data_IF_424262061010
#
_entry.id   IF_424262061010
#
_cell.length_a   1.000
_cell.length_b   1.000
_cell.length_c   1.000
_cell.angle_alpha   90.00
_cell.angle_beta   90.00
_cell.angle_gamma   90.00
#
_symmetry.space_group_name_H-M   'P 1'
#
loop_
_entity.id
_entity.type
_entity.pdbx_description
1 polymer ?
#
# COMPACT_ATOMS: atom_id res chain seq x y z
N UNK A 1 -55.24 15.60 -47.69
CA UNK A 1 -55.39 14.97 -46.75
C UNK A 1 -54.99 13.39 -46.96
N UNK A 2 -54.14 13.11 -46.21
CA UNK A 2 -53.55 11.58 -46.06
C UNK A 2 -54.37 10.63 -45.59
N UNK A 3 -54.90 10.23 -46.75
CA UNK A 3 -56.44 9.56 -46.29
C UNK A 3 -55.51 7.31 -45.12
N UNK A 4 -54.44 7.05 -45.34
CA UNK A 4 -53.79 6.19 -44.74
C UNK A 4 -52.61 6.39 -43.94
N UNK A 5 -52.40 5.48 -43.05
CA UNK A 5 -51.60 5.65 -42.51
C UNK A 5 -50.13 5.03 -43.33
N UNK A 6 -48.48 5.71 -43.18
CA UNK A 6 -47.74 4.97 -44.25
C UNK A 6 -47.33 3.07 -43.82
N UNK A 7 -47.15 2.65 -44.40
CA UNK A 7 -46.71 0.96 -44.20
C UNK A 7 -45.83 0.94 -42.73
N UNK A 8 -45.74 -0.06 -42.14
CA UNK A 8 -44.74 -0.17 -41.24
C UNK A 8 -43.61 -0.28 -41.68
N UNK A 9 -42.63 -0.10 -41.10
CA UNK A 9 -41.14 -0.13 -41.65
C UNK A 9 -40.67 -1.72 -41.52
N UNK A 10 -40.01 -2.54 -42.25
CA UNK A 10 -39.66 -3.53 -42.45
C UNK A 10 -38.91 -3.91 -40.98
N UNK A 11 -39.01 -5.17 -40.25
CA UNK A 11 -38.75 -5.94 -39.13
C UNK A 11 -37.46 -6.10 -39.40
N UNK A 12 -36.60 -5.88 -38.43
CA UNK A 12 -35.07 -5.34 -38.01
C UNK A 12 -35.04 -7.22 -38.04
N UNK A 13 -33.84 -7.64 -39.19
CA UNK A 13 -33.23 -9.09 -38.99
C UNK A 13 -32.99 -9.80 -37.38
N UNK A 14 -32.95 -8.83 -36.50
CA UNK A 14 -32.67 -9.56 -35.40
C UNK A 14 -33.79 -9.76 -34.69
N UNK A 15 -35.19 -8.87 -34.85
CA UNK A 15 -36.45 -9.05 -34.22
C UNK A 15 -36.92 -10.54 -35.01
N UNK A 16 -36.77 -10.29 -36.25
CA UNK A 16 -37.14 -11.75 -36.83
C UNK A 16 -36.89 -13.12 -36.34
N UNK A 17 -35.29 -12.83 -36.12
CA UNK A 17 -34.68 -13.96 -35.47
C UNK A 17 -35.29 -14.42 -34.15
N UNK A 18 -35.10 -13.43 -33.13
CA UNK A 18 -35.49 -13.63 -31.56
C UNK A 18 -37.26 -13.88 -31.56
N UNK A 19 -38.07 -13.88 -32.74
CA UNK A 19 -39.48 -14.27 -32.55
C UNK A 19 -39.42 -15.59 -33.11
N UNK A 20 -38.54 -15.84 -33.97
CA UNK A 20 -38.73 -16.90 -34.63
C UNK A 20 -38.17 -17.96 -33.50
N UNK A 21 -36.85 -17.72 -32.75
CA UNK A 21 -36.72 -18.10 -31.37
C UNK A 21 -37.62 -18.19 -30.27
N UNK A 22 -38.34 -17.18 -30.31
CA UNK A 22 -39.43 -17.53 -29.08
C UNK A 22 -40.78 -18.35 -29.59
N UNK A 23 -40.94 -18.59 -30.79
CA UNK A 23 -42.19 -19.58 -31.26
C UNK A 23 -41.20 -20.90 -31.13
N UNK A 24 -40.28 -21.54 -31.35
CA UNK A 24 -39.58 -22.20 -31.07
C UNK A 24 -39.42 -23.21 -29.48
N UNK A 25 -39.32 -21.64 -28.85
CA UNK A 25 -39.56 -22.27 -27.21
C UNK A 25 -40.52 -22.36 -26.84
N UNK A 26 -41.76 -21.67 -27.71
CA UNK A 26 -43.49 -21.78 -27.01
C UNK A 26 -43.74 -23.47 -27.66
N UNK A 27 -43.19 -23.76 -28.48
CA UNK A 27 -43.94 -25.35 -29.49
C UNK A 27 -43.15 -25.98 -28.31
N UNK A 28 -41.78 -26.13 -28.08
CA UNK A 28 -41.05 -26.71 -27.17
C UNK A 28 -41.61 -26.89 -26.00
N UNK A 29 -42.28 -26.32 -25.39
CA UNK A 29 -42.55 -26.13 -23.74
C UNK A 29 -43.76 -25.81 -23.36
N UNK A 30 -44.71 -25.86 -24.71
CA UNK A 30 -46.31 -25.57 -24.21
C UNK A 30 -46.77 -24.29 -23.49
N UNK A 31 -45.37 -23.11 -23.16
CA UNK A 31 -45.69 -22.04 -23.10
C UNK A 31 -46.23 -21.20 -23.71
N UNK A 32 -47.16 -19.99 -23.16
CA UNK A 32 -47.41 -18.94 -24.20
C UNK A 32 -46.43 -17.71 -24.78
N UNK A 33 -46.13 -17.49 -25.43
CA UNK A 33 -45.51 -16.28 -26.09
C UNK A 33 -45.24 -15.77 -25.36
N UNK A 34 -46.15 -14.79 -24.96
CA UNK A 34 -46.18 -13.46 -23.66
C UNK A 34 -45.39 -14.07 -22.26
N UNK A 35 -45.84 -15.06 -21.92
CA UNK A 35 -45.03 -15.79 -20.64
C UNK A 35 -43.17 -15.79 -21.14
N UNK A 36 -42.78 -16.24 -22.42
CA UNK A 36 -41.38 -16.15 -22.87
C UNK A 36 -40.94 -14.67 -22.67
N UNK A 37 -41.64 -13.52 -23.18
CA UNK A 37 -41.40 -12.15 -22.58
C UNK A 37 -41.16 -11.66 -21.31
N UNK A 38 -41.63 -12.52 -20.46
CA UNK A 38 -41.20 -12.06 -19.22
C UNK A 38 -39.99 -12.98 -18.83
N UNK A 39 -39.98 -14.17 -18.95
CA UNK A 39 -39.02 -15.23 -18.08
C UNK A 39 -37.60 -14.78 -18.89
N UNK A 40 -37.82 -15.02 -19.84
CA UNK A 40 -36.25 -14.81 -20.80
C UNK A 40 -35.27 -13.73 -20.30
N UNK A 41 -36.46 -12.31 -19.94
CA UNK A 41 -35.32 -11.11 -19.29
C UNK A 41 -35.05 -11.27 -18.43
N UNK A 42 -35.93 -11.97 -17.44
CA UNK A 42 -36.02 -12.16 -15.81
C UNK A 42 -34.88 -13.17 -15.63
N UNK A 43 -34.78 -14.16 -16.24
CA UNK A 43 -33.68 -15.32 -16.12
C UNK A 43 -32.42 -14.48 -16.60
N UNK A 44 -32.31 -13.93 -17.76
CA UNK A 44 -31.38 -13.19 -18.10
C UNK A 44 -30.37 -11.90 -17.29
N UNK A 45 -31.68 -11.07 -16.61
CA UNK A 45 -31.08 -10.37 -15.55
C UNK A 45 -30.63 -11.28 -14.27
N UNK A 46 -31.35 -11.89 -13.59
CA UNK A 46 -30.78 -13.08 -12.29
C UNK A 46 -29.30 -13.41 -12.54
N UNK A 47 -29.27 -14.23 -14.02
CA UNK A 47 -28.17 -14.73 -14.35
C UNK A 47 -27.19 -13.34 -13.72
N UNK A 48 -27.15 -12.35 -14.84
CA UNK A 48 -26.18 -11.59 -14.99
C UNK A 48 -25.63 -11.19 -13.84
N UNK A 49 -26.89 -10.89 -12.75
CA UNK A 49 -26.94 -10.35 -11.49
C UNK A 49 -25.77 -11.34 -10.43
N UNK A 50 -26.72 -12.37 -10.59
CA UNK A 50 -25.43 -13.44 -9.98
C UNK A 50 -23.88 -13.71 -10.54
N UNK A 51 -23.98 -13.38 -11.81
CA UNK A 51 -22.77 -13.31 -12.47
C UNK A 51 -21.78 -12.17 -12.17
N UNK A 52 -22.45 -11.23 -11.91
CA UNK A 52 -21.64 -9.51 -11.54
C UNK A 52 -21.32 -9.66 -9.93
N UNK A 53 -22.32 -10.26 -8.87
CA UNK A 53 -21.89 -10.70 -7.73
C UNK A 53 -20.76 -11.81 -7.30
N UNK A 54 -20.84 -12.45 -8.52
CA UNK A 54 -19.49 -13.34 -7.90
C UNK A 54 -18.27 -12.92 -8.68
N UNK A 55 -18.17 -12.34 -10.25
CA UNK A 55 -17.17 -11.11 -10.46
C UNK A 55 -17.00 -10.71 -9.33
N UNK A 56 -17.43 -9.72 -8.92
CA UNK A 56 -16.99 -8.41 -7.72
C UNK A 56 -16.59 -9.33 -6.88
N UNK A 57 -16.86 -10.09 -5.88
CA UNK A 57 -16.39 -10.58 -5.00
C UNK A 57 -15.08 -11.62 -5.47
N UNK A 58 -14.96 -12.10 -6.17
CA UNK A 58 -13.76 -13.10 -6.50
C UNK A 58 -12.80 -12.18 -7.30
N UNK A 59 -12.81 -10.65 -7.73
CA UNK A 59 -12.02 -10.19 -8.88
C UNK A 59 -11.64 -9.30 -8.45
N UNK A 60 -12.99 -8.12 -8.02
CA UNK A 60 -12.74 -6.41 -7.68
C UNK A 60 -12.84 -6.44 -6.15
N UNK A 61 -13.42 -7.43 -5.22
CA UNK A 61 -13.60 -7.03 -3.94
C UNK A 61 -11.63 -6.52 -3.44
N UNK A 62 -11.97 -5.44 -2.64
CA UNK A 62 -10.78 -4.82 -2.29
C UNK A 62 -10.45 -5.03 -0.64
N UNK A 63 -9.18 -5.66 -0.46
CA UNK A 63 -9.15 -5.99 1.19
C UNK A 63 -7.94 -4.55 1.58
N UNK A 64 -8.72 -3.87 2.83
CA UNK A 64 -7.80 -2.70 2.99
C UNK A 64 -6.62 -3.31 4.04
N UNK A 65 -6.88 -4.26 4.88
CA UNK A 65 -5.46 -4.84 5.61
C UNK A 65 -5.05 -5.69 5.64
N UNK A 66 -4.42 -6.29 6.64
CA UNK A 66 -4.09 -7.90 6.63
C UNK A 66 -4.76 -8.91 7.19
N UNK A 67 -5.63 -8.17 8.00
CA UNK A 67 -6.63 -8.82 8.19
C UNK A 67 -7.57 -9.56 7.98
N UNK A 68 -8.09 -8.36 6.83
CA UNK A 68 -9.37 -8.73 6.13
C UNK A 68 -8.96 -9.79 5.39
N UNK A 69 -8.13 -10.20 5.37
CA UNK A 69 -7.74 -11.32 3.84
C UNK A 69 -8.22 -12.71 4.79
N UNK A 70 -8.92 -13.58 3.89
CA UNK A 70 -9.47 -14.74 4.27
C UNK A 70 -8.31 -15.84 4.61
N UNK A 71 -8.30 -16.92 5.44
CA UNK A 71 -7.07 -17.70 5.44
C UNK A 71 -6.89 -18.40 4.30
N UNK A 72 -7.69 -18.83 3.79
CA UNK A 72 -8.27 -19.85 2.42
C UNK A 72 -7.12 -19.07 1.33
N UNK A 73 -6.51 -17.84 1.54
CA UNK A 73 -6.34 -17.45 0.18
C UNK A 73 -4.88 -17.54 0.21
N UNK A 74 -4.13 -17.91 1.39
CA UNK A 74 -2.48 -18.07 1.44
C UNK A 74 -2.86 -19.78 0.38
N UNK A 75 -1.24 -19.49 0.11
CA UNK A 75 -1.13 -20.38 -1.50
C UNK A 75 -1.43 -20.32 -2.42
N UNK A 76 -2.46 -19.63 -2.38
CA UNK A 76 -4.01 -20.16 -3.54
C UNK A 76 -3.80 -18.74 -4.25
N UNK A 77 -4.04 -17.75 -3.82
CA UNK A 77 -3.90 -15.95 -4.45
C UNK A 77 -3.39 -14.86 -4.51
N UNK A 78 -3.17 -14.41 -5.17
CA UNK A 78 -2.04 -13.45 -5.76
C UNK A 78 -2.99 -11.88 -5.48
N UNK A 79 -2.55 -10.85 -4.54
CA UNK A 79 -2.91 -9.77 -4.50
C UNK A 79 -2.48 -8.57 -5.37
N UNK A 80 -3.00 -7.54 -6.14
CA UNK A 80 -3.09 -6.66 -6.73
C UNK A 80 -2.72 -5.36 -6.52
N UNK A 81 -1.45 -4.67 -6.17
CA UNK A 81 -1.23 -3.35 -5.99
C UNK A 81 -0.50 -2.25 -5.95
N UNK A 82 -0.73 -1.38 -5.27
CA UNK A 82 0.47 0.12 -5.66
C UNK A 82 1.20 -0.15 -4.86
N UNK A 83 2.35 0.35 -4.47
CA UNK A 83 3.27 0.22 -3.40
C UNK A 83 3.19 1.64 -2.86
N UNK A 84 3.09 2.14 -1.88
CA UNK A 84 2.77 3.02 -1.45
C UNK A 84 3.87 3.79 -0.46
N UNK A 85 4.49 2.81 0.71
CA UNK A 85 5.64 2.90 1.60
C UNK A 85 6.67 1.66 1.29
N UNK A 86 7.94 2.15 1.14
CA UNK A 86 8.56 1.18 1.97
C UNK A 86 9.50 1.72 3.29
N UNK A 87 9.56 0.82 4.49
CA UNK A 87 9.81 0.86 5.54
C UNK A 87 11.36 0.82 5.93
N UNK A 88 11.30 -0.75 5.87
CA UNK A 88 12.56 -1.96 5.91
C UNK A 88 13.22 -1.93 4.57
N UNK A 89 14.32 -2.32 4.18
CA UNK A 89 14.98 -3.33 3.07
C UNK A 89 14.24 -4.24 2.86
N UNK A 90 13.41 -5.28 3.30
CA UNK A 90 12.85 -6.29 3.07
C UNK A 90 10.92 -6.38 3.11
N UNK A 91 10.34 -5.35 3.22
CA UNK A 91 9.34 -4.95 3.75
C UNK A 91 8.44 -3.60 2.96
N UNK A 92 7.56 -4.21 2.69
CA UNK A 92 6.67 -2.74 1.98
C UNK A 92 5.00 -2.61 2.42
N UNK A 93 4.59 -1.53 2.22
CA UNK A 93 3.19 -1.15 1.98
C UNK A 93 2.93 -1.05 0.90
N UNK A 94 1.43 -1.88 0.43
CA UNK A 94 0.99 -1.77 -0.67
C UNK A 94 -0.20 -1.79 -0.09
N UNK A 95 -1.45 -0.78 -1.03
CA UNK A 95 -2.47 -0.68 -1.41
C UNK A 95 -2.85 -1.62 -2.20
N UNK A 96 -4.22 -2.68 -2.27
CA UNK A 96 -4.42 -3.40 -2.74
C UNK A 96 -5.57 -2.57 -3.86
N UNK A 97 -5.25 -3.27 -5.11
CA UNK A 97 -6.12 -2.02 -5.93
C UNK A 97 -6.49 -3.68 -6.96
N UNK A 98 -7.75 -4.01 -6.68
CA UNK A 98 -7.92 -5.10 -7.59
C UNK A 98 -8.26 -4.96 -9.01
N UNK A 99 -8.17 -5.87 -10.11
CA UNK A 99 -7.97 -5.55 -11.43
C UNK A 99 -7.37 -4.55 -11.89
N UNK A 100 -6.50 -3.59 -11.13
CA UNK A 100 -5.88 -2.39 -11.51
C UNK A 100 -6.51 -1.54 -12.38
N UNK A 101 -5.90 -1.17 -13.84
CA UNK A 101 -6.27 0.26 -14.70
C UNK A 101 -7.65 -0.70 -15.55
N UNK A 102 -7.58 -2.14 -15.96
CA UNK A 102 -8.98 -2.52 -15.96
C UNK A 102 -10.21 -2.57 -15.47
N UNK A 103 -9.94 -1.95 -13.68
CA UNK A 103 -11.08 -1.75 -12.99
C UNK A 103 -11.42 -0.49 -12.53
N UNK A 104 -10.68 0.42 -13.33
CA UNK A 104 -10.73 1.38 -13.27
C UNK A 104 -9.78 2.50 -12.45
N UNK A 105 -9.07 1.36 -11.88
CA UNK A 105 -7.72 2.43 -11.05
C UNK A 105 -6.97 3.39 -11.48
N UNK A 106 -7.13 4.64 -10.88
CA UNK A 106 -6.32 5.60 -11.77
C UNK A 106 -7.45 6.68 -12.46
N UNK A 107 -8.53 6.49 -12.98
CA UNK A 107 -8.91 6.71 -14.15
C UNK A 107 -10.51 7.26 -13.52
N UNK A 108 -10.77 6.39 -13.00
CA UNK A 108 -12.42 6.80 -12.12
C UNK A 108 -11.88 7.32 -11.15
N UNK A 109 -12.88 8.55 -10.81
CA UNK A 109 -13.09 9.42 -9.70
C UNK A 109 -13.15 8.01 -8.12
N UNK A 110 -14.13 7.45 -8.41
CA UNK A 110 -14.14 6.26 -6.74
C UNK A 110 -12.91 5.46 -7.02
N UNK A 111 -11.84 5.74 -7.55
CA UNK A 111 -11.07 4.62 -7.56
C UNK A 111 -9.61 5.10 -7.80
N UNK A 112 -8.99 5.85 -7.14
CA UNK A 112 -7.79 6.69 -7.14
C UNK A 112 -7.11 6.05 -5.35
N UNK A 113 -5.79 6.30 -5.97
CA UNK A 113 -5.28 5.34 -4.57
C UNK A 113 -4.48 6.39 -3.36
N UNK A 114 -5.02 7.09 -2.62
CA UNK A 114 -4.83 7.92 -2.01
C UNK A 114 -3.31 8.26 -1.43
N UNK A 115 -3.03 9.55 -1.46
CA UNK A 115 -1.47 9.84 -1.19
C UNK A 115 -0.95 10.28 0.27
N UNK A 116 -2.04 11.06 0.70
CA UNK A 116 -1.98 11.09 1.98
C UNK A 116 -1.83 10.29 2.92
N UNK A 117 -0.26 10.02 3.96
CA UNK A 117 -0.83 9.27 5.18
C UNK A 117 -1.53 8.83 6.12
N UNK A 118 -2.82 10.03 6.31
CA UNK A 118 -3.29 9.95 7.18
C UNK A 118 -4.69 8.88 6.49
N UNK A 119 -4.71 8.94 5.09
CA UNK A 119 -5.64 8.09 4.38
C UNK A 119 -5.29 6.85 4.65
N UNK A 120 -4.29 6.45 4.33
CA UNK A 120 -3.33 5.56 4.19
C UNK A 120 -3.34 4.55 5.46
N UNK A 121 -3.46 5.26 6.56
CA UNK A 121 -3.79 4.38 7.66
C UNK A 121 -4.66 3.35 7.69
N UNK A 122 -4.40 2.15 8.22
CA UNK A 122 -5.24 1.19 8.22
C UNK A 122 -5.99 0.68 7.21
N UNK A 123 -5.25 1.27 6.15
CA UNK A 123 -5.75 0.73 4.69
C UNK A 123 -4.54 0.57 3.30
N UNK A 124 -3.81 -0.16 4.10
CA UNK A 124 -2.66 -0.48 3.48
C UNK A 124 -2.07 -2.23 3.93
N UNK A 125 -2.16 -3.38 3.26
CA UNK A 125 -1.28 -4.09 3.55
C UNK A 125 0.26 -4.32 3.58
N UNK A 126 0.50 -5.27 5.04
CA UNK A 126 2.23 -4.98 4.96
C UNK A 126 2.57 -6.02 4.72
N UNK A 127 3.81 -5.92 3.28
CA UNK A 127 4.33 -7.18 2.76
C UNK A 127 5.69 -7.64 3.13
N UNK A 128 5.97 -8.51 3.64
CA UNK A 128 7.33 -9.49 3.74
C UNK A 128 7.59 -9.67 2.64
N UNK A 129 8.66 -9.92 2.05
CA UNK A 129 9.41 -10.40 0.66
C UNK A 129 9.46 -11.55 0.99
N UNK A 130 9.53 -12.73 0.47
CA UNK A 130 9.92 -14.06 1.08
C UNK A 130 11.00 -14.20 0.37
N UNK A 131 11.80 -15.72 1.20
CA UNK A 131 12.81 -15.74 0.97
C UNK A 131 14.11 -15.02 0.71
N UNK A 132 14.19 -13.66 1.27
CA UNK A 132 15.06 -12.81 1.23
C UNK A 132 15.52 -12.05 2.76
N UNK A 133 16.63 -11.76 3.55
CA UNK A 133 16.79 -10.65 3.85
C UNK A 133 17.84 -9.81 4.05
N UNK A 134 17.64 -8.68 4.26
CA UNK A 134 18.06 -7.49 4.06
C UNK A 134 19.25 -7.01 5.29
N UNK A 135 20.02 -6.55 4.83
CA UNK A 135 20.56 -5.70 6.19
C UNK A 135 19.73 -4.27 7.15
N UNK A 136 20.19 -4.86 8.33
CA UNK A 136 18.97 -4.10 9.57
C UNK A 136 19.37 -2.61 9.86
N UNK A 137 18.42 -1.69 8.92
CA UNK A 137 18.41 -0.79 9.35
C UNK A 137 19.17 -0.10 11.21
N UNK A 138 18.89 1.04 11.32
CA UNK A 138 19.45 1.40 13.17
C UNK A 138 18.03 1.36 13.24
N UNK A 139 17.90 0.72 14.52
CA UNK A 139 16.62 0.60 15.33
C UNK A 139 17.30 0.64 16.82
N UNK A 140 16.54 1.22 17.76
CA UNK A 140 16.58 1.16 19.17
C UNK A 140 17.87 1.64 19.70
N UNK A 141 18.38 2.55 19.66
CA UNK A 141 19.68 2.35 19.84
C UNK A 141 20.74 1.56 19.41
N UNK A 142 20.17 0.30 18.48
CA UNK A 142 21.40 -0.51 17.67
C UNK A 142 21.65 0.30 16.73
N UNK A 143 23.47 0.47 16.56
CA UNK A 143 24.17 0.47 15.34
C UNK A 143 23.39 -0.22 14.10
N UNK A 144 23.06 1.04 12.38
CA UNK A 144 22.70 0.46 11.40
C UNK A 144 23.94 -0.90 10.38
N UNK A 145 23.19 -2.03 10.20
CA UNK A 145 24.17 -2.64 9.77
C UNK A 145 25.03 -1.85 8.66
N UNK A 146 26.32 -2.36 8.06
CA UNK A 146 26.55 -2.12 6.73
C UNK A 146 25.52 -2.00 5.34
N UNK A 147 25.95 -0.97 4.35
CA UNK A 147 25.08 -1.24 3.25
C UNK A 147 23.46 -0.97 3.84
N UNK A 148 22.79 -1.15 4.97
CA UNK A 148 21.17 -1.01 5.35
C UNK A 148 20.48 -0.14 4.59
N UNK A 149 21.73 1.37 4.77
CA UNK A 149 20.83 2.59 3.84
C UNK A 149 20.60 2.27 2.16
N UNK A 150 21.47 1.71 2.06
CA UNK A 150 21.89 1.58 0.57
C UNK A 150 20.59 0.65 -0.42
N UNK A 151 20.34 -0.33 1.00
CA UNK A 151 19.83 -1.50 0.37
C UNK A 151 17.97 -1.23 0.51
N UNK A 152 17.80 -0.02 1.57
CA UNK A 152 16.58 0.68 1.63
C UNK A 152 16.02 1.31 0.55
N UNK A 153 17.13 2.55 -0.12
CA UNK A 153 17.05 3.27 -0.61
C UNK A 153 17.24 2.63 -2.51
N UNK A 154 17.78 1.69 -2.58
CA UNK A 154 17.23 0.36 -3.90
C UNK A 154 15.80 -0.06 -3.63
N UNK A 155 15.30 -0.50 -2.86
CA UNK A 155 13.95 -1.13 -2.66
C UNK A 155 13.28 0.50 -2.82
N UNK A 156 13.49 0.97 -2.44
CA UNK A 156 12.39 2.43 -2.16
C UNK A 156 12.21 2.72 -3.81
N UNK A 157 13.50 3.16 -4.47
CA UNK A 157 13.84 3.64 -5.64
C UNK A 157 13.18 2.39 -6.55
N UNK A 158 12.95 1.16 -6.36
CA UNK A 158 12.81 0.24 -7.20
C UNK A 158 11.13 -0.24 -7.12
N UNK A 159 10.69 -0.06 -5.83
CA UNK A 159 9.31 -0.18 -5.64
C UNK A 159 8.37 1.21 -5.60
N UNK A 160 8.51 2.49 -6.18
CA UNK A 160 8.36 3.57 -5.63
C UNK A 160 7.38 4.21 -7.14
N UNK A 161 5.62 4.17 -6.31
CA UNK A 161 4.91 4.13 -7.32
C UNK A 161 4.88 3.12 -8.07
N UNK A 162 4.72 2.05 -8.36
CA UNK A 162 4.99 0.63 -8.81
C UNK A 162 3.88 0.08 -8.38
N UNK A 163 3.33 -1.06 -9.42
CA UNK A 163 2.08 -1.62 -9.06
C UNK A 163 2.72 -3.41 -8.80
N UNK A 164 2.43 -3.96 -8.11
CA UNK A 164 3.07 -5.52 -7.80
C UNK A 164 1.79 -6.14 -7.39
N UNK A 165 2.43 -7.83 -7.69
CA UNK A 165 1.46 -8.75 -7.62
C UNK A 165 2.33 -9.73 -6.20
N UNK A 166 1.47 -9.60 -5.04
CA UNK A 166 2.12 -10.47 -3.93
C UNK A 166 0.83 -11.48 -3.95
N UNK A 167 1.97 -12.78 -4.09
CA UNK A 167 1.54 -13.94 -3.85
C UNK A 167 1.41 -14.38 -2.32
N UNK A 168 0.41 -14.72 -1.73
CA UNK A 168 0.49 -15.03 -0.58
C UNK A 168 1.26 -15.80 -0.32
N UNK A 169 2.00 -16.09 1.15
CA UNK A 169 2.29 -17.68 0.72
C UNK A 169 1.82 -18.09 2.64
N UNK A 170 2.19 -16.95 3.93
CA UNK A 170 1.63 -16.87 5.01
C UNK A 170 1.70 -15.81 5.60
N UNK A 171 0.86 -15.87 6.86
CA UNK A 171 0.62 -14.72 7.84
C UNK A 171 2.17 -14.84 8.88
N UNK A 172 2.65 -13.83 9.12
CA UNK A 172 3.96 -13.52 10.75
C UNK A 172 2.85 -13.23 11.78
N UNK A 173 3.97 -13.03 13.04
CA UNK A 173 3.54 -12.91 13.97
C UNK A 173 3.42 -11.42 14.37
N UNK A 174 3.69 -10.47 13.09
CA UNK A 174 3.78 -8.92 13.04
C UNK A 174 2.88 -8.58 12.36
N UNK A 175 1.85 -9.74 11.92
CA UNK A 175 0.47 -9.07 11.14
C UNK A 175 0.85 -8.67 9.68
N UNK A 176 2.32 -9.55 8.91
CA UNK A 176 2.83 -8.98 8.09
C UNK A 176 2.46 -10.13 7.11
N UNK A 177 2.30 -10.10 5.92
CA UNK A 177 2.16 -11.40 4.61
C UNK A 177 3.33 -11.65 4.25
N UNK A 178 3.78 -12.69 4.49
CA UNK A 178 4.94 -13.27 3.63
C UNK A 178 4.55 -13.51 2.20
N UNK A 179 5.42 -13.02 1.17
CA UNK A 179 4.83 -12.93 0.13
C UNK A 179 5.68 -13.00 -0.94
N UNK A 180 5.29 -14.04 -2.42
CA UNK A 180 6.33 -13.95 -3.48
C UNK A 180 6.03 -12.51 -4.05
N UNK A 181 6.44 -11.76 -4.89
CA UNK A 181 6.22 -10.26 -4.84
C UNK A 181 6.89 -10.53 -6.42
N UNK A 182 5.62 -10.12 -7.38
CA UNK A 182 5.89 -10.44 -8.70
C UNK A 182 5.57 -8.48 -9.24
N UNK A 183 6.95 -8.16 -10.01
CA UNK A 183 6.49 -6.96 -11.01
C UNK A 183 6.83 -6.77 -12.51
N UNK A 184 6.32 -5.68 -13.05
CA UNK A 184 6.82 -5.97 -14.22
C UNK A 184 7.78 -5.25 -14.45
N UNK A 185 8.72 -5.97 -15.81
CA UNK A 185 10.13 -5.48 -15.90
C UNK A 185 9.96 -3.47 -16.48
N UNK A 186 10.82 -2.93 -15.94
CA UNK A 186 11.24 -1.57 -17.05
C UNK A 186 11.79 -1.45 -18.26
N UNK A 187 10.97 -0.51 -18.71
CA UNK A 187 10.88 -0.39 -20.21
C UNK A 187 10.24 -1.25 -21.36
N UNK A 188 10.37 -1.57 -22.25
CA UNK A 188 9.86 -2.12 -23.63
C UNK A 188 9.71 -4.01 -22.92
N UNK A 189 10.01 -4.67 -22.15
CA UNK A 189 10.12 -5.73 -21.74
C UNK A 189 8.80 -5.77 -20.72
N UNK A 190 8.49 -4.73 -20.19
CA UNK A 190 7.36 -4.35 -18.86
C UNK A 190 5.68 -3.70 -19.73
N UNK A 191 6.19 -3.64 -21.36
CA UNK A 191 4.92 -3.17 -22.24
C UNK A 191 4.48 -4.61 -22.66
N UNK A 192 5.57 -5.09 -22.94
CA UNK A 192 5.61 -7.08 -23.29
C UNK A 192 4.79 -7.92 -22.38
N UNK A 193 4.51 -6.96 -21.32
CA UNK A 193 4.21 -8.29 -20.16
C UNK A 193 4.54 -8.92 -19.16
N UNK A 194 6.22 -8.87 -19.75
CA UNK A 194 7.49 -9.57 -18.72
C UNK A 194 7.47 -9.33 -17.41
N UNK A 195 7.41 -9.96 -16.38
CA UNK A 195 7.30 -10.09 -15.43
C UNK A 195 8.69 -10.30 -14.31
N UNK A 196 9.11 -10.14 -13.34
CA UNK A 196 10.14 -10.44 -12.45
C UNK A 196 10.44 -10.80 -11.26
N UNK A 197 10.51 -11.49 -10.84
CA UNK A 197 9.70 -11.67 -9.04
C UNK A 197 11.38 -10.57 -8.41
N UNK A 198 10.90 -10.23 -7.67
CA UNK A 198 11.70 -8.87 -6.35
C UNK A 198 12.58 -9.54 -5.81
N UNK A 199 12.88 -10.89 -5.01
CA UNK A 199 13.33 -10.94 -4.24
C UNK A 199 14.33 -11.80 -5.65
N UNK A 200 14.30 -12.16 -6.44
CA UNK A 200 15.13 -12.85 -7.07
C UNK A 200 16.02 -11.68 -7.63
N UNK A 201 15.34 -10.60 -8.00
CA UNK A 201 15.88 -9.16 -8.44
C UNK A 201 17.17 -8.89 -7.20
N UNK A 202 16.60 -8.36 -5.76
CA UNK A 202 17.58 -7.96 -4.66
C UNK A 202 18.73 -8.92 -4.57
N UNK A 203 18.28 -10.35 -4.51
CA UNK A 203 19.77 -11.06 -4.55
C UNK A 203 20.25 -10.94 -5.52
N UNK A 204 20.00 -11.14 -6.83
CA UNK A 204 21.32 -11.34 -8.20
C UNK A 204 22.03 -9.48 -7.83
N UNK A 205 21.56 -8.85 -7.39
CA UNK A 205 21.54 -7.32 -7.17
C UNK A 205 22.68 -6.89 -5.77
N UNK A 206 22.46 -8.12 -5.22
CA UNK A 206 23.31 -8.59 -3.84
C UNK A 206 23.34 -7.19 -2.52
N UNK A 207 21.96 -6.80 -2.78
CA UNK A 207 21.17 -5.83 -2.04
C UNK A 207 20.89 -6.66 -0.41
N UNK A 208 20.59 -7.81 -0.69
CA UNK A 208 20.22 -8.83 -0.04
C UNK A 208 20.74 -10.28 0.15
N UNK A 209 20.38 -11.24 1.17
CA UNK A 209 21.00 -12.67 1.33
C UNK A 209 20.00 -12.82 1.24
N UNK A 210 20.19 -14.92 1.35
CA UNK A 210 18.92 -15.55 1.05
C UNK A 210 18.70 -15.70 2.95
N UNK A 211 17.61 -16.05 3.05
CA UNK A 211 16.79 -16.31 4.81
C UNK A 211 17.09 -17.57 5.02
N UNK A 212 17.59 -17.82 6.20
CA UNK A 212 18.50 -18.68 6.80
C UNK A 212 17.84 -19.34 7.87
N UNK A 213 16.68 -18.59 8.08
CA UNK A 213 16.28 -18.99 9.81
C UNK A 213 15.28 -20.38 9.40
N UNK A 214 15.58 -21.00 10.83
CA UNK A 214 15.49 -22.31 11.16
C UNK A 214 13.61 -22.77 11.10
N UNK A 215 12.98 -21.36 10.69
CA UNK A 215 11.37 -21.18 10.78
C UNK A 215 10.56 -20.58 10.07
N UNK A 216 9.81 -20.99 9.15
CA UNK A 216 8.90 -20.11 8.87
C UNK A 216 9.72 -19.76 7.14
N UNK A 217 10.66 -20.10 7.01
CA UNK A 217 11.25 -20.30 5.38
C UNK A 217 9.88 -20.68 4.36
N UNK A 218 9.85 -19.33 3.02
CA UNK A 218 8.85 -19.94 2.40
C UNK A 218 9.67 -19.14 1.36
N UNK A 219 9.72 -20.30 0.09
CA UNK A 219 10.93 -19.51 -1.00
C UNK A 219 9.63 -19.55 -2.39
N UNK A 220 9.62 -18.76 -2.64
CA UNK A 220 8.75 -18.61 -4.03
C UNK A 220 7.20 -19.00 -3.91
N UNK A 221 6.81 -18.75 -5.08
CA UNK A 221 5.16 -19.65 -5.21
C UNK A 221 5.17 -20.50 -5.82
N UNK A 222 6.73 -20.60 -6.64
CA UNK A 222 7.15 -21.88 -7.56
C UNK A 222 8.21 -22.68 -7.29
N UNK A 223 7.71 -24.05 -7.89
CA UNK A 223 9.23 -25.00 -7.42
C UNK A 223 10.23 -24.67 -8.01
N UNK A 224 11.19 -25.13 -7.02
CA UNK A 224 12.71 -25.08 -7.47
C UNK A 224 12.93 -23.17 -7.35
N UNK A 225 12.11 -22.51 -6.62
CA UNK A 225 12.36 -21.17 -5.85
C UNK A 225 14.13 -21.15 -5.43
N UNK A 226 13.99 -22.03 -4.52
CA UNK A 226 15.00 -21.63 -3.62
C UNK A 226 16.48 -22.35 -4.36
N UNK A 227 16.48 -23.04 -4.82
CA UNK A 227 17.64 -23.00 -5.67
C UNK A 227 18.08 -22.02 -6.73
N UNK A 228 16.98 -21.14 -7.43
CA UNK A 228 16.95 -20.24 -7.79
C UNK A 228 17.91 -18.92 -7.03
N UNK A 229 17.17 -18.61 -6.01
CA UNK A 229 17.53 -17.99 -4.67
C UNK A 229 18.99 -17.97 -4.63
N UNK A 230 19.72 -18.93 -4.28
CA UNK A 230 21.03 -19.69 -3.77
C UNK A 230 21.58 -19.09 -5.07
N UNK A 231 21.62 -19.41 -5.96
CA UNK A 231 22.18 -19.97 -7.45
C UNK A 231 22.20 -18.38 -7.82
N UNK A 232 21.31 -17.13 -7.86
CA UNK A 232 21.81 -15.50 -7.59
C UNK A 232 21.99 -15.15 -6.80
N UNK A 233 21.97 -15.35 -5.47
CA UNK A 233 22.79 -14.82 -4.15
C UNK A 233 24.70 -15.40 -4.53
N UNK A 234 24.96 -16.73 -4.89
CA UNK A 234 26.44 -17.53 -5.34
C UNK A 234 26.89 -16.37 -6.42
N UNK A 235 26.15 -16.28 -7.87
CA UNK A 235 26.34 -15.05 -8.26
C UNK A 235 26.59 -13.75 -7.76
N UNK A 236 25.78 -13.19 -7.39
CA UNK A 236 26.36 -12.29 -6.43
C UNK A 236 27.28 -11.94 -5.30
N UNK A 237 27.96 -12.91 -5.00
CA UNK A 237 28.88 -13.64 -4.15
C UNK A 237 30.48 -13.37 -5.15
N UNK A 238 30.04 -14.08 -6.41
CA UNK A 238 31.50 -14.02 -7.16
C UNK A 238 31.51 -12.87 -7.87
N UNK A 239 30.62 -11.86 -8.40
CA UNK A 239 30.99 -10.57 -8.88
C UNK A 239 31.53 -9.72 -7.26
N UNK A 240 30.62 -10.10 -6.09
CA UNK A 240 31.33 -9.02 -5.14
C UNK A 240 30.59 -7.85 -5.17
N UNK A 241 29.36 -7.67 -5.89
CA UNK A 241 28.27 -6.24 -5.77
C UNK A 241 27.62 -6.55 -4.13
N UNK A 242 27.00 -5.14 -4.33
CA UNK A 242 25.96 -5.02 -2.84
C UNK A 242 27.13 -4.99 -1.32
N UNK A 243 26.06 -5.51 -0.81
CA UNK A 243 27.11 -7.01 0.69
C UNK A 243 28.24 -7.42 0.47
N UNK A 244 28.10 -7.76 -0.85
CA UNK A 244 29.35 -9.07 -0.84
C UNK A 244 30.38 -8.45 -1.40
N UNK A 245 30.49 -7.24 -1.31
CA UNK A 245 31.65 -6.26 -2.18
C UNK A 245 32.11 -5.78 -0.61
N UNK A 246 31.75 -5.73 0.42
CA UNK A 246 32.56 -5.46 2.06
C UNK A 246 33.71 -6.24 2.14
N UNK A 247 34.30 -5.27 2.27
CA UNK A 247 35.78 -6.35 2.99
C UNK A 247 35.81 -6.41 4.12
N UNK A 248 35.65 -7.60 4.51
CA UNK A 248 35.58 -8.25 6.31
C UNK A 248 34.78 -7.31 6.65
N UNK A 249 33.60 -6.65 6.47
CA UNK A 249 32.74 -5.79 7.27
C UNK A 249 31.49 -6.61 6.95
N UNK A 250 31.41 -7.23 6.21
CA UNK A 250 29.91 -7.94 6.36
C UNK A 250 29.27 -8.78 7.72
N UNK A 251 28.50 -8.69 7.72
CA UNK A 251 27.61 -9.66 8.94
C UNK A 251 26.41 -9.89 8.30
N UNK A 252 25.87 -11.05 8.45
CA UNK A 252 24.44 -11.43 8.11
C UNK A 252 23.62 -10.66 8.95
N UNK A 253 22.01 -10.95 8.93
CA UNK A 253 20.90 -10.27 9.36
C UNK A 253 20.85 -10.89 10.71
N UNK A 254 21.28 -12.56 10.41
CA UNK A 254 21.00 -13.52 11.64
C UNK A 254 22.37 -13.23 12.55
N UNK A 255 23.24 -13.12 12.20
CA UNK A 255 24.47 -12.59 13.01
C UNK A 255 24.61 -11.55 14.15
N UNK A 256 23.74 -10.52 13.00
CA UNK A 256 23.76 -9.23 14.02
C UNK A 256 22.64 -9.53 14.94
N UNK A 257 21.28 -9.84 14.48
CA UNK A 257 20.38 -10.16 15.24
C UNK A 257 20.51 -10.93 16.53
N UNK A 258 21.45 -12.29 16.03
CA UNK A 258 21.97 -12.91 17.84
C UNK A 258 22.84 -11.76 18.26
N UNK A 259 23.55 -11.01 17.83
CA UNK A 259 24.69 -10.20 18.38
C UNK A 259 23.92 -8.97 19.98
N UNK A 260 22.29 -8.70 18.80
CA UNK A 260 22.30 -8.16 19.87
C UNK A 260 20.75 -8.39 20.46
N UNK A 261 20.67 -9.67 20.28
CA UNK A 261 18.84 -10.39 20.47
C UNK A 261 19.05 -10.81 21.78
N UNK A 262 20.08 -11.16 22.74
CA UNK A 262 19.94 -11.64 24.13
C UNK A 262 19.85 -10.56 25.16
N UNK A 263 18.99 -9.51 24.67
CA UNK A 263 18.65 -8.90 25.95
C UNK A 263 17.47 -8.37 25.45
N UNK A 264 16.50 -9.35 25.13
CA UNK A 264 14.76 -8.75 25.13
C UNK A 264 14.19 -9.97 25.55
N UNK A 265 13.58 -9.27 26.62
CA UNK A 265 13.00 -10.13 27.48
C UNK A 265 11.37 -9.98 26.52
N UNK A 266 10.65 -11.02 26.90
CA UNK A 266 9.29 -10.82 26.58
C UNK A 266 8.66 -9.32 25.97
N UNK A 267 8.33 -9.83 24.64
CA UNK A 267 7.61 -8.34 23.53
C UNK A 267 6.25 -8.03 24.52
N UNK A 268 5.90 -7.14 24.51
CA UNK A 268 4.81 -6.55 25.08
C UNK A 268 4.14 -5.74 24.33
N UNK A 269 3.21 -5.87 23.16
CA UNK A 269 2.63 -5.34 21.91
C UNK A 269 2.57 -3.56 22.40
N UNK A 270 2.90 -2.86 21.78
CA UNK A 270 2.80 -0.98 22.18
C UNK A 270 1.04 -1.32 21.46
N UNK A 271 0.00 -1.93 22.26
CA UNK A 271 -1.22 -1.30 22.09
C UNK A 271 -2.18 -1.26 23.51
N UNK A 272 -1.28 -0.31 24.40
CA UNK A 272 -1.95 0.37 25.43
C UNK A 272 -2.13 1.53 25.92
N UNK A 273 -3.12 2.57 25.44
CA UNK A 273 -3.49 3.91 26.15
C UNK A 273 -3.19 3.78 27.38
N UNK A 274 -2.23 4.49 27.97
CA UNK A 274 -2.19 4.56 29.48
C UNK A 274 -3.99 4.86 29.76
N UNK A 275 -4.51 4.15 30.65
CA UNK A 275 -5.81 4.50 31.32
C UNK A 275 -4.69 5.07 32.69
N UNK A 276 -5.41 5.76 32.99
CA UNK A 276 -5.06 6.83 34.40
C UNK A 276 -5.68 5.59 35.42
N UNK A 277 -4.71 5.35 35.91
CA UNK A 277 -5.22 4.46 37.66
C UNK A 277 -5.61 5.42 38.63
N UNK A 278 -6.82 5.37 38.77
CA UNK A 278 -7.38 6.04 40.26
C UNK A 278 -7.60 5.12 40.73
N UNK A 279 -6.37 5.46 41.96
CA UNK A 279 -5.53 4.82 43.39
C UNK A 279 -6.33 5.96 44.18
N UNK A 280 -7.35 5.61 45.05
CA UNK A 280 -8.12 6.37 45.82
C UNK A 280 -6.90 6.07 47.24
N UNK A 281 -6.94 7.31 48.13
CA UNK A 281 -6.52 7.21 48.95
C UNK A 281 -7.19 8.52 49.79
N UNK A 282 -7.85 8.07 51.06
CA UNK A 282 -8.57 8.62 51.96
C UNK A 282 -7.86 9.80 52.88
N UNK A 283 -8.53 11.27 53.20
CA UNK A 283 -8.33 11.79 54.63
C UNK A 283 -9.42 13.13 54.55
N UNK A 284 -9.79 13.33 55.63
CA UNK A 284 -10.52 13.97 55.95
C UNK A 284 -10.34 15.21 56.25
N UNK A 285 -11.42 16.08 55.72
CA UNK A 285 -11.85 17.64 55.88
C UNK A 285 -10.95 19.00 56.92
N UNK A 286 -10.92 19.83 56.13
CA UNK A 286 -11.44 21.33 56.48
C UNK A 286 -11.83 22.26 55.70
N UNK A 287 -13.09 23.15 55.66
CA UNK A 287 -13.41 24.08 54.44
C UNK A 287 -12.20 25.22 54.88
N UNK A 288 -11.57 25.78 53.59
CA UNK A 288 -11.60 27.27 53.56
C UNK A 288 -11.42 27.96 51.92
N UNK A 289 -12.24 28.89 52.26
CA UNK A 289 -12.08 29.56 50.79
C UNK A 289 -10.89 30.65 50.05
N UNK A 290 -10.90 30.51 48.79
CA UNK A 290 -10.17 31.76 48.33
C UNK A 290 -9.72 31.89 46.80
N UNK A 291 -10.23 32.35 45.81
CA UNK A 291 -9.62 32.65 44.73
C UNK A 291 -8.07 32.16 44.08
N UNK A 292 -8.14 31.61 42.18
CA UNK A 292 -8.22 32.38 41.68
C UNK A 292 -7.50 33.48 40.87
N UNK A 293 -6.74 33.27 39.90
CA UNK A 293 -5.95 34.45 38.70
C UNK A 293 -4.56 35.01 39.95
N UNK A 294 -3.58 33.76 38.65
CA UNK A 294 -2.21 34.89 37.98
C UNK A 294 -2.02 33.87 37.00
N UNK A 295 -1.93 34.43 35.63
CA UNK A 295 -1.85 33.56 34.43
C UNK A 295 -1.69 34.99 33.42
N UNK A 296 -2.82 36.02 33.66
CA UNK A 296 -2.82 36.97 32.26
C UNK A 296 -2.34 38.02 32.05
N UNK A 297 -0.66 38.40 32.90
CA UNK A 297 0.16 39.60 32.77
C UNK A 297 0.99 39.40 32.12
N UNK A 298 1.25 38.08 31.71
CA UNK A 298 2.72 37.69 30.99
C UNK A 298 2.87 38.00 29.40
N UNK A 299 1.41 37.61 29.02
CA UNK A 299 1.13 37.81 27.17
C UNK A 299 0.93 38.82 26.50
N UNK A 300 0.51 40.31 27.26
CA UNK A 300 0.27 41.31 26.75
C UNK A 300 1.60 42.44 26.75
N UNK A 301 2.99 41.97 27.09
CA UNK A 301 4.12 42.63 27.71
C UNK A 301 4.86 42.02 26.36
N UNK A 302 4.71 40.64 25.70
CA UNK A 302 5.72 40.31 24.99
C UNK A 302 5.21 40.79 23.49
N UNK A 303 3.70 41.09 23.29
CA UNK A 303 3.18 41.79 21.97
C UNK A 303 3.06 42.85 22.09
N UNK A 304 3.75 43.75 23.06
CA UNK A 304 4.01 45.77 22.77
C UNK A 304 5.26 45.54 22.51
N UNK A 305 6.50 44.52 22.84
CA UNK A 305 7.78 44.65 22.18
C UNK A 305 7.65 44.41 20.98
N UNK A 306 6.97 43.42 20.07
CA UNK A 306 6.97 42.63 18.36
C UNK A 306 6.65 43.94 17.71
N UNK A 307 5.71 44.47 18.44
CA UNK A 307 5.60 45.69 17.58
C UNK A 307 6.33 47.32 17.84
N UNK A 308 7.29 47.75 18.85
CA UNK A 308 7.67 48.64 18.44
C UNK A 308 9.36 48.25 17.78
N UNK A 309 9.83 46.83 17.18
CA UNK A 309 10.54 46.66 16.55
C UNK A 309 10.38 46.96 15.54
N UNK A 310 9.16 46.23 14.99
CA UNK A 310 8.73 46.27 12.90
C UNK A 310 8.83 48.18 13.14
N UNK A 311 8.07 48.65 13.71
CA UNK A 311 8.06 50.38 13.69
C UNK A 311 9.89 51.08 13.52
N UNK A 312 10.40 50.08 14.19
CA UNK A 312 11.56 50.79 14.31
C UNK A 312 12.75 50.42 13.01
N UNK A 313 12.31 49.01 12.06
CA UNK A 313 12.86 49.13 10.89
C UNK A 313 12.40 49.59 9.87
N UNK A 314 10.83 49.81 9.74
CA UNK A 314 10.96 50.53 8.81
C UNK A 314 11.16 51.65 8.35
N UNK A 315 11.36 52.26 9.64
CA UNK A 315 11.74 54.35 10.08
C UNK A 315 13.35 54.22 8.94
N UNK A 316 13.72 53.33 9.78
CA UNK A 316 15.45 53.28 8.84
C UNK A 316 15.93 53.20 8.01
N UNK A 317 14.56 52.06 7.12
CA UNK A 317 14.52 51.84 5.67
C UNK A 317 14.12 52.72 4.61
N UNK A 318 13.38 54.05 5.26
CA UNK A 318 12.39 54.76 4.82
C UNK A 318 13.63 56.29 4.30
N UNK A 319 14.44 56.22 5.68
CA UNK A 319 15.43 57.38 5.91
C UNK A 319 16.64 57.00 4.78
N UNK A 320 16.75 55.64 5.05
CA UNK A 320 18.38 55.22 4.17
C UNK A 320 17.81 55.82 2.32
N UNK A 321 16.50 55.22 2.22
CA UNK A 321 16.36 55.54 0.71
C UNK A 321 15.97 57.22 0.15
N UNK A 322 16.08 57.80 1.22
CA UNK A 322 16.05 59.25 0.96
C UNK A 322 16.87 60.26 1.07
N UNK A 323 17.99 59.32 1.32
CA UNK A 323 19.68 59.70 0.92
C UNK A 323 20.13 59.08 0.06
N UNK A 324 19.80 58.43 -1.07
CA UNK A 324 20.09 57.83 -2.29
C UNK A 324 19.90 58.69 -3.10
N UNK A 325 18.95 59.14 -3.26
CA UNK A 325 17.71 60.22 -4.40
C UNK A 325 18.42 61.68 -4.39
N UNK A 326 19.53 61.67 -3.26
CA UNK A 326 19.84 63.43 -3.00
C UNK A 326 21.63 63.25 -3.82
N UNK A 327 21.79 61.93 -4.48
CA UNK A 327 23.33 62.56 -5.18
C UNK A 327 23.77 61.56 -6.57
N UNK A 328 22.69 61.83 -6.80
CA UNK A 328 22.31 61.39 -8.57
C UNK A 328 21.84 62.75 -9.32
N UNK A 329 21.85 64.04 -8.75
CA UNK A 329 21.64 65.67 -9.11
C UNK A 329 23.05 66.52 -8.47
N UNK A 330 23.70 66.11 -9.75
CA UNK A 330 25.16 67.51 -9.15
C UNK A 330 26.00 67.16 -9.78
#
# INVERSE_FOLDING_TARGET
MWTHPPPDPPEHPMMRKYTAFKSRISEFTSIPVSTIDIILPSVATATTTIALIYVYRNFLKRYPDTNSIPPHFFRRKGLYGKVVSVGDADNFRMYHTPGGKWAGWGWLPGRKVPESRKELKGQTIHVRIAGVDAPEGAHFGKPSQPHSSESLAYLTNLLTSRNVRAHLLRRDQYERIVCSVTMKRRGILGLLGFKQDLGLVMLRDGIAQVYEGTYGIEFGKREGMERKYRAAEEDARTRKVGIWGLKGKYESPGQYKARFGGKEGLFTPSTVVPEKASGGEKVKGKRAVSSATKGAVEVSKVQERKRKITTAETMVNVAKRRKSDKSVGG
#
